data_IF_867117202074
#
_entry.id   IF_867117202074
#
_cell.length_a   1.000
_cell.length_b   1.000
_cell.length_c   1.000
_cell.angle_alpha   90.00
_cell.angle_beta   90.00
_cell.angle_gamma   90.00
#
_symmetry.space_group_name_H-M   'P 1'
#
loop_
_entity.id
_entity.type
_entity.pdbx_description
1 polymer ?
#
# COMPACT_ATOMS: atom_id res chain seq x y z
N UNK A 1 4.53 0.07 -35.42
CA UNK A 1 3.81 1.96 -34.99
C UNK A 1 3.61 2.00 -33.42
N UNK A 2 4.78 3.01 -33.66
CA UNK A 2 4.84 3.36 -31.91
C UNK A 2 3.68 4.02 -31.57
N UNK A 3 2.99 3.59 -30.62
CA UNK A 3 1.88 4.34 -30.08
C UNK A 3 2.15 5.77 -29.20
N UNK A 4 1.67 6.51 -29.56
CA UNK A 4 1.76 8.10 -28.77
C UNK A 4 1.19 7.78 -27.45
N UNK A 5 2.11 7.68 -26.59
CA UNK A 5 1.95 7.77 -25.05
C UNK A 5 2.27 8.89 -24.08
N UNK A 6 1.55 9.57 -23.64
CA UNK A 6 1.52 10.98 -23.10
C UNK A 6 1.51 10.33 -21.20
N UNK A 7 3.04 10.32 -21.01
CA UNK A 7 3.07 10.17 -19.42
C UNK A 7 2.82 11.55 -18.81
N UNK A 8 2.05 11.19 -17.39
CA UNK A 8 1.52 11.89 -16.64
C UNK A 8 2.15 11.80 -15.27
N UNK A 9 2.89 12.74 -14.15
CA UNK A 9 3.22 12.62 -12.82
C UNK A 9 1.86 12.47 -12.42
N UNK A 10 1.21 11.53 -11.32
CA UNK A 10 0.09 11.66 -10.51
C UNK A 10 0.35 11.82 -8.99
N UNK A 11 0.62 12.32 -7.66
CA UNK A 11 0.31 12.20 -6.52
C UNK A 11 -0.37 11.65 -6.22
N UNK A 12 0.32 10.11 -5.52
CA UNK A 12 0.10 9.50 -5.26
C UNK A 12 -0.86 9.80 -3.26
N UNK A 13 -1.29 9.71 -2.87
CA UNK A 13 -1.90 10.05 -1.31
C UNK A 13 -1.56 9.76 0.14
N UNK A 14 -0.85 8.40 -0.34
CA UNK A 14 -0.21 7.16 0.50
C UNK A 14 0.68 6.52 0.19
N UNK A 15 1.72 7.39 -0.79
CA UNK A 15 3.32 6.80 -1.31
C UNK A 15 4.38 8.20 -1.10
N UNK A 16 5.38 8.30 -1.19
CA UNK A 16 6.46 9.02 -0.92
C UNK A 16 6.79 9.19 -2.12
N UNK A 17 6.37 8.64 -3.66
CA UNK A 17 6.53 8.27 -4.62
C UNK A 17 5.30 8.67 -5.85
N UNK A 18 5.95 9.66 -6.99
CA UNK A 18 4.52 9.55 -7.85
C UNK A 18 4.41 8.33 -8.39
N UNK A 19 3.33 8.26 -8.85
CA UNK A 19 2.30 7.35 -9.69
C UNK A 19 2.68 8.35 -11.01
N UNK A 20 3.19 7.11 -11.96
CA UNK A 20 3.56 7.63 -13.25
C UNK A 20 2.16 6.38 -14.06
N UNK A 21 1.17 7.62 -14.56
CA UNK A 21 0.22 7.40 -15.28
C UNK A 21 1.15 7.43 -16.85
N UNK A 22 0.14 5.99 -17.75
CA UNK A 22 0.60 6.27 -18.88
C UNK A 22 -0.46 5.68 -19.67
N UNK A 23 -1.15 6.99 -20.10
CA UNK A 23 -2.87 6.71 -20.87
C UNK A 23 -1.62 6.24 -22.27
N UNK A 24 -2.65 4.88 -22.72
CA UNK A 24 -1.98 4.42 -23.88
C UNK A 24 -3.48 3.92 -24.95
N UNK A 25 -3.15 4.80 -25.47
CA UNK A 25 -4.64 4.78 -26.85
C UNK A 25 -4.06 3.47 -27.71
N UNK A 26 -5.25 2.51 -26.83
CA UNK A 26 -5.05 1.13 -28.19
C UNK A 26 -5.76 1.39 -29.56
N UNK A 27 -4.57 1.10 -30.40
CA UNK A 27 -5.06 1.08 -31.98
C UNK A 27 -5.96 0.28 -32.53
N UNK A 28 -5.98 -1.29 -31.48
CA UNK A 28 -7.00 -2.34 -31.50
C UNK A 28 -7.61 -3.08 -30.76
N UNK A 29 -8.65 -3.37 -30.65
CA UNK A 29 -9.48 -4.15 -29.74
C UNK A 29 -9.32 -5.58 -29.66
N UNK A 30 -8.30 -5.86 -28.63
CA UNK A 30 -7.54 -6.82 -28.26
C UNK A 30 -8.55 -6.84 -26.73
N UNK A 31 -9.05 -8.72 -26.77
CA UNK A 31 -9.83 -8.67 -25.73
C UNK A 31 -8.81 -9.22 -24.44
N UNK A 32 -9.01 -8.37 -23.29
CA UNK A 32 -8.44 -8.52 -22.08
C UNK A 32 -8.54 -9.79 -21.64
N UNK A 33 -7.08 -10.78 -21.77
CA UNK A 33 -7.43 -11.80 -20.44
C UNK A 33 -7.06 -11.95 -19.55
N UNK A 34 -7.82 -11.84 -18.86
CA UNK A 34 -7.91 -11.66 -17.35
C UNK A 34 -6.37 -12.60 -17.32
N UNK A 35 -5.62 -11.62 -16.51
CA UNK A 35 -3.80 -12.35 -16.07
C UNK A 35 -3.97 -12.02 -14.27
N UNK A 36 -3.65 -13.59 -13.69
CA UNK A 36 -3.52 -13.55 -12.14
C UNK A 36 -2.69 -12.30 -11.62
N UNK A 37 -3.18 -11.73 -10.73
CA UNK A 37 -2.85 -10.76 -10.30
C UNK A 37 -2.09 -11.45 -8.68
N UNK A 38 -0.68 -11.13 -8.57
CA UNK A 38 0.02 -11.69 -7.19
C UNK A 38 -0.11 -10.49 -6.91
N UNK A 39 -0.96 -10.44 -5.50
CA UNK A 39 -1.48 -9.39 -4.11
C UNK A 39 -0.01 -9.67 -3.38
N UNK A 40 1.47 -9.44 -3.84
CA UNK A 40 2.44 -9.42 -2.69
C UNK A 40 2.18 -8.72 -0.77
N UNK A 41 1.19 -8.22 -0.92
CA UNK A 41 0.90 -7.72 0.42
C UNK A 41 1.04 -8.65 1.91
N UNK A 42 1.05 -10.10 1.80
CA UNK A 42 0.37 -10.97 2.62
C UNK A 42 2.18 -11.47 3.09
N UNK A 43 3.14 -11.09 2.92
CA UNK A 43 4.63 -12.45 2.77
C UNK A 43 5.80 -11.75 4.62
N UNK A 44 5.38 -10.81 5.15
CA UNK A 44 5.82 -10.35 6.32
C UNK A 44 5.42 -10.21 7.68
N UNK A 45 3.93 -10.49 7.83
CA UNK A 45 3.18 -10.32 8.89
C UNK A 45 2.67 -12.01 9.69
N UNK A 46 3.29 -12.71 8.95
CA UNK A 46 2.56 -14.00 9.37
C UNK A 46 2.49 -14.67 11.09
N UNK A 47 3.84 -14.42 11.54
CA UNK A 47 3.96 -14.76 12.76
C UNK A 47 3.44 -14.28 13.82
N UNK A 48 3.12 -12.59 13.50
CA UNK A 48 2.40 -11.77 14.92
C UNK A 48 0.77 -12.37 14.59
N UNK A 49 0.22 -12.14 13.07
CA UNK A 49 -1.23 -12.48 12.22
C UNK A 49 -1.55 -13.92 13.16
N UNK A 50 -0.56 -14.75 12.94
CA UNK A 50 -0.49 -16.07 13.18
C UNK A 50 -1.03 -16.22 15.23
N UNK A 51 0.03 -15.88 15.63
CA UNK A 51 -0.11 -15.40 17.08
C UNK A 51 -1.59 -14.81 17.63
N UNK A 52 -1.96 -13.72 17.45
CA UNK A 52 -3.16 -13.08 16.94
C UNK A 52 -4.54 -13.73 16.90
N UNK A 53 -4.63 -14.30 15.94
CA UNK A 53 -5.61 -15.64 15.50
C UNK A 53 -5.64 -16.78 16.53
N UNK A 54 -4.24 -17.00 16.79
CA UNK A 54 -4.25 -18.46 17.65
C UNK A 54 -4.89 -17.81 19.03
N UNK A 55 -3.98 -16.70 19.47
CA UNK A 55 -4.66 -16.32 21.14
C UNK A 55 -6.14 -16.42 20.92
N UNK A 56 -6.96 -15.43 19.91
CA UNK A 56 -8.38 -15.20 19.54
C UNK A 56 -8.93 -16.61 19.19
N UNK A 57 -8.60 -17.35 18.99
CA UNK A 57 -9.39 -17.96 18.35
C UNK A 57 -9.50 -19.21 19.90
N UNK A 58 -8.04 -19.13 20.57
CA UNK A 58 -8.33 -19.98 21.74
C UNK A 58 -9.28 -19.49 22.89
N UNK A 59 -9.33 -18.15 23.26
CA UNK A 59 -10.24 -17.15 24.10
C UNK A 59 -11.54 -17.47 23.55
N UNK A 60 -12.09 -17.55 22.28
CA UNK A 60 -13.22 -17.71 22.12
C UNK A 60 -13.70 -19.68 21.91
N UNK A 61 -12.95 -20.27 22.85
CA UNK A 61 -13.24 -21.19 22.62
C UNK A 61 -14.48 -21.78 23.46
N UNK A 62 -15.56 -21.01 23.90
CA UNK A 62 -17.07 -21.08 24.39
C UNK A 62 -18.00 -20.77 23.65
N UNK A 63 -17.28 -19.81 22.55
CA UNK A 63 -18.00 -19.52 21.19
C UNK A 63 -18.62 -20.17 20.18
N UNK A 64 -19.77 -20.18 19.41
CA UNK A 64 -19.72 -20.59 18.03
C UNK A 64 -18.70 -19.90 17.03
N UNK A 65 -18.62 -20.65 16.30
CA UNK A 65 -17.72 -20.45 14.88
C UNK A 65 -17.49 -18.94 14.56
N UNK A 66 -18.23 -18.92 13.84
CA UNK A 66 -19.07 -17.45 13.61
C UNK A 66 -18.22 -16.12 14.35
N UNK A 67 -18.62 -16.17 15.89
CA UNK A 67 -18.40 -15.73 16.51
C UNK A 67 -17.11 -15.67 17.15
N UNK A 68 -16.27 -16.71 17.18
CA UNK A 68 -14.68 -16.97 16.86
C UNK A 68 -13.98 -16.24 15.96
N UNK A 69 -14.53 -16.35 14.41
CA UNK A 69 -14.06 -15.94 13.44
C UNK A 69 -14.58 -14.06 13.34
N UNK A 70 -15.39 -13.80 14.43
CA UNK A 70 -15.95 -12.27 14.50
C UNK A 70 -14.81 -11.55 14.94
N UNK A 71 -14.54 -12.40 16.43
CA UNK A 71 -13.49 -11.64 17.40
C UNK A 71 -11.87 -11.71 16.55
N UNK A 72 -11.58 -12.79 16.12
CA UNK A 72 -10.38 -12.99 15.66
C UNK A 72 -9.89 -11.70 14.85
N UNK A 73 -11.00 -11.06 13.93
CA UNK A 73 -11.42 -9.95 13.04
C UNK A 73 -10.73 -8.88 13.82
N UNK A 74 -11.58 -8.99 14.58
CA UNK A 74 -11.41 -7.64 15.81
C UNK A 74 -10.27 -7.26 16.17
N UNK A 75 -9.51 -8.53 17.13
CA UNK A 75 -8.54 -8.61 16.83
C UNK A 75 -7.12 -8.14 16.18
N UNK A 76 -7.63 -8.80 14.97
CA UNK A 76 -6.59 -8.28 14.02
C UNK A 76 -7.14 -7.00 13.27
N UNK A 77 -7.83 -6.30 13.19
CA UNK A 77 -8.23 -4.74 12.85
C UNK A 77 -7.52 -4.12 14.01
N UNK A 78 -7.84 -4.44 14.96
CA UNK A 78 -7.28 -3.81 16.35
C UNK A 78 -5.81 -3.42 16.14
N UNK A 79 -5.32 -4.18 16.14
CA UNK A 79 -3.70 -4.39 15.65
C UNK A 79 -3.28 -3.25 14.44
N UNK A 80 -4.13 -3.99 13.07
CA UNK A 80 -3.84 -3.13 12.04
C UNK A 80 -3.99 -1.56 12.17
N UNK A 81 -5.02 -1.05 12.92
CA UNK A 81 -5.54 0.19 13.42
C UNK A 81 -4.53 0.75 14.43
N UNK A 82 -3.46 0.12 15.29
CA UNK A 82 -2.66 0.26 16.26
C UNK A 82 -1.26 0.55 15.58
N UNK A 83 -0.93 0.00 14.76
CA UNK A 83 -0.13 0.12 13.96
C UNK A 83 -0.29 1.26 12.67
N UNK A 84 -0.51 1.49 12.27
CA UNK A 84 -1.44 2.34 11.22
C UNK A 84 -0.85 4.21 11.67
N UNK A 85 -1.04 3.97 13.56
CA UNK A 85 -0.86 5.30 14.09
C UNK A 85 0.60 6.15 14.41
N UNK A 86 1.57 5.09 13.63
CA UNK A 86 2.77 5.83 13.52
C UNK A 86 2.80 6.19 12.03
N UNK A 87 2.57 5.75 10.67
CA UNK A 87 3.28 6.19 9.89
C UNK A 87 2.44 7.39 9.07
N UNK A 88 1.28 7.69 9.64
CA UNK A 88 0.78 9.20 8.94
C UNK A 88 1.90 10.36 9.48
N UNK A 89 2.68 10.43 10.79
CA UNK A 89 3.16 11.33 10.76
C UNK A 89 4.78 11.41 10.19
N UNK A 90 4.95 10.36 9.68
CA UNK A 90 6.34 9.86 8.65
C UNK A 90 6.17 10.33 7.15
N UNK A 91 4.63 10.15 6.82
CA UNK A 91 4.41 10.16 6.09
C UNK A 91 3.77 11.21 5.43
N UNK A 92 3.92 12.54 6.04
CA UNK A 92 3.40 13.79 5.95
C UNK A 92 4.56 14.38 6.57
N UNK A 93 5.50 13.64 7.30
CA UNK A 93 7.39 14.50 6.84
C UNK A 93 7.78 14.41 5.84
N UNK A 94 7.33 13.21 5.17
CA UNK A 94 8.37 12.73 3.46
C UNK A 94 7.30 13.49 2.61
N UNK A 95 5.81 13.99 2.61
CA UNK A 95 5.59 14.79 1.70
C UNK A 95 5.92 15.97 1.49
N UNK A 96 5.82 16.77 3.10
CA UNK A 96 6.67 18.21 3.28
C UNK A 96 8.08 18.14 2.78
N UNK A 97 8.93 17.33 2.49
CA UNK A 97 9.95 17.47 2.16
C UNK A 97 9.84 16.98 0.75
N UNK A 98 9.42 16.16 0.24
CA UNK A 98 9.32 16.31 -1.04
C UNK A 98 8.62 17.30 -1.54
N UNK A 99 7.60 18.16 -1.27
CA UNK A 99 7.03 19.40 -1.66
C UNK A 99 7.59 20.30 -1.70
N UNK A 100 9.14 20.61 -0.55
CA UNK A 100 10.18 21.33 -0.07
C UNK A 100 11.39 21.44 -1.35
N UNK A 101 11.44 20.04 -2.31
CA UNK A 101 12.49 19.59 -3.05
C UNK A 101 11.95 19.78 -4.34
N UNK A 102 10.31 19.23 -4.52
CA UNK A 102 9.87 19.37 -6.49
C UNK A 102 10.13 20.50 -7.31
N UNK A 103 10.65 21.58 -6.51
CA UNK A 103 10.94 22.99 -7.43
C UNK A 103 12.30 22.99 -7.12
N UNK A 104 12.92 22.32 -6.70
CA UNK A 104 14.62 22.41 -6.43
C UNK A 104 15.44 21.32 -7.70
N UNK A 105 15.74 22.05 -8.51
CA UNK A 105 16.74 21.27 -9.65
C UNK A 105 17.84 21.40 -9.13
N UNK A 106 18.77 22.37 -7.87
CA UNK A 106 20.04 22.58 -7.90
C UNK A 106 20.36 21.04 -7.55
N UNK A 107 22.21 20.61 -8.09
CA UNK A 107 22.87 20.24 -7.95
C UNK A 107 23.30 19.76 -6.32
N UNK A 108 22.86 20.54 -5.89
CA UNK A 108 22.99 20.32 -3.65
C UNK A 108 21.82 19.19 -3.74
N UNK A 109 20.69 19.93 -4.10
CA UNK A 109 19.10 19.35 -3.84
C UNK A 109 19.20 17.47 -3.99
N UNK A 110 19.81 17.34 -5.69
CA UNK A 110 19.95 16.29 -6.06
C UNK A 110 20.89 14.85 -5.48
N UNK A 111 21.97 16.33 -4.59
CA UNK A 111 22.91 14.89 -3.88
C UNK A 111 22.37 14.30 -2.34
N UNK A 112 21.39 14.45 -2.19
CA UNK A 112 20.33 14.50 -0.87
C UNK A 112 19.88 12.91 -0.99
N UNK A 113 19.98 12.36 -2.73
CA UNK A 113 19.23 11.69 -2.92
C UNK A 113 20.32 10.41 -3.17
N UNK A 114 21.39 10.13 -3.18
CA UNK A 114 22.62 9.54 -3.91
C UNK A 114 23.46 9.13 -2.63
#
# INVERSE_FOLDING_TARGET
>A
MFMATQPTSVEAPVSSHMALFIKVSPTDNWRRRKRFKFENARLGEDDECHAIVTNSWSAGSHLYVSDRLSLCGKELLRRASCRQRGFGVEIEACKRRLAWLGDKQDRRSISKFL
#
